data_IF_766496606986
#
_entry.id   IF_766496606986
#
_cell.length_a   1.000
_cell.length_b   1.000
_cell.length_c   1.000
_cell.angle_alpha   90.00
_cell.angle_beta   90.00
_cell.angle_gamma   90.00
#
_symmetry.space_group_name_H-M   'P 1'
#
loop_
_entity.id
_entity.type
_entity.pdbx_description
1 polymer ?
#
# COMPACT_ATOMS: atom_id res chain seq x y z
N UNK A 1 -17.15 21.43 3.84
CA UNK A 1 -17.09 20.12 3.04
C UNK A 1 -15.94 19.96 2.53
N UNK A 2 -14.74 20.49 2.37
CA UNK A 2 -13.59 20.52 2.00
C UNK A 2 -12.20 19.53 2.81
N UNK A 3 -12.47 19.60 4.04
CA UNK A 3 -11.52 18.61 5.24
C UNK A 3 -12.14 17.12 4.80
N UNK A 4 -13.35 16.89 4.18
CA UNK A 4 -13.78 14.82 4.21
C UNK A 4 -13.10 14.69 2.72
N UNK A 5 -12.76 15.08 1.69
CA UNK A 5 -12.25 15.11 0.48
C UNK A 5 -10.44 15.21 0.59
N UNK A 6 -9.94 15.65 1.70
CA UNK A 6 -8.91 16.09 1.77
C UNK A 6 -8.20 14.53 2.82
N UNK A 7 -9.18 14.04 3.80
CA UNK A 7 -8.81 12.21 4.15
C UNK A 7 -8.79 11.55 3.43
N UNK A 8 -9.86 11.38 2.14
CA UNK A 8 -9.59 10.11 1.13
C UNK A 8 -8.34 10.19 0.28
N UNK A 9 -8.31 11.79 -0.27
CA UNK A 9 -7.22 11.88 -1.07
C UNK A 9 -5.95 11.66 -0.05
N UNK A 10 -5.01 11.72 1.14
CA UNK A 10 -4.44 11.34 2.09
C UNK A 10 -4.31 10.21 2.32
N UNK A 11 -5.35 9.72 2.57
CA UNK A 11 -5.76 7.73 2.43
C UNK A 11 -5.10 7.58 1.58
N UNK A 12 -5.59 7.59 -0.02
CA UNK A 12 -5.17 7.34 -1.21
C UNK A 12 -3.65 6.80 -1.57
N UNK A 13 -3.08 8.36 -1.13
CA UNK A 13 -2.14 8.92 -1.26
C UNK A 13 -0.83 7.48 -0.18
N UNK A 14 -1.66 7.11 0.43
CA UNK A 14 -0.91 6.37 1.23
C UNK A 14 -0.60 4.93 1.04
N UNK A 15 -1.74 4.64 0.80
CA UNK A 15 -2.13 3.37 0.06
C UNK A 15 -1.12 3.16 -1.29
N UNK A 16 -0.64 4.49 -1.90
CA UNK A 16 0.14 4.08 -3.22
C UNK A 16 1.24 4.34 -2.68
N UNK A 17 1.88 4.91 -1.62
CA UNK A 17 3.21 5.11 -0.88
C UNK A 17 3.48 3.66 -0.06
N UNK A 18 2.36 2.84 0.47
CA UNK A 18 2.85 1.26 0.51
C UNK A 18 2.92 0.56 -0.34
N UNK A 19 2.45 0.68 -1.39
CA UNK A 19 2.84 -0.12 -2.64
C UNK A 19 3.87 0.06 -3.49
N UNK A 20 4.15 1.25 -3.34
CA UNK A 20 5.50 1.59 -3.87
C UNK A 20 6.85 1.12 -3.07
N UNK A 21 6.56 1.33 -2.29
CA UNK A 21 7.65 0.69 -0.90
C UNK A 21 7.47 -0.52 -1.00
N UNK A 22 6.33 -1.29 -1.07
CA UNK A 22 6.63 -3.17 -1.18
C UNK A 22 7.57 -3.11 -2.70
N UNK A 23 6.89 -2.47 -3.68
CA UNK A 23 7.29 -3.25 -5.15
C UNK A 23 8.72 -2.29 -4.88
N UNK A 24 9.35 -1.73 -4.38
CA UNK A 24 10.86 -1.30 -4.05
C UNK A 24 11.49 -2.29 -3.30
N UNK A 25 11.00 -2.62 -2.10
CA UNK A 25 11.49 -3.58 -1.42
C UNK A 25 11.51 -5.10 -2.09
N UNK A 26 10.72 -5.62 -3.22
CA UNK A 26 10.49 -6.75 -3.91
C UNK A 26 11.60 -6.34 -4.84
N UNK A 27 11.83 -5.08 -5.33
CA UNK A 27 12.94 -5.09 -6.65
C UNK A 27 14.38 -4.75 -5.94
N UNK A 28 14.55 -4.54 -4.80
CA UNK A 28 15.81 -4.43 -4.11
C UNK A 28 15.96 -5.43 -3.70
N UNK A 29 15.25 -6.74 -3.31
CA UNK A 29 15.53 -7.79 -3.44
C UNK A 29 16.37 -8.33 -4.38
N UNK A 30 17.39 -8.04 -4.80
CA UNK A 30 18.96 -9.07 -4.80
C UNK A 30 19.63 -9.25 -4.41
N UNK A 31 19.83 -10.48 -4.91
CA UNK A 31 20.91 -11.55 -3.76
C UNK A 31 22.13 -10.90 -3.82
N UNK A 32 22.52 -9.79 -3.61
CA UNK A 32 24.09 -9.63 -2.92
C UNK A 32 24.15 -10.26 -1.71
N UNK A 33 25.77 -11.00 -2.15
CA UNK A 33 26.38 -11.55 -1.65
C UNK A 33 26.14 -11.62 0.14
N UNK A 34 25.56 -12.26 0.82
CA UNK A 34 25.69 -11.87 2.08
C UNK A 34 24.18 -12.53 2.86
N UNK A 35 23.01 -12.23 2.05
CA UNK A 35 21.81 -12.76 2.54
C UNK A 35 21.50 -14.02 2.75
N UNK A 36 21.00 -14.44 3.93
CA UNK A 36 20.81 -15.62 4.11
C UNK A 36 19.00 -16.29 3.68
N UNK A 37 18.87 -17.13 2.82
CA UNK A 37 17.66 -17.86 2.56
C UNK A 37 16.22 -16.86 3.22
N UNK A 38 16.45 -16.97 4.25
CA UNK A 38 15.68 -17.12 5.47
C UNK A 38 15.02 -15.34 5.02
N UNK A 39 16.50 -14.25 5.14
CA UNK A 39 16.05 -13.14 5.09
C UNK A 39 15.55 -12.67 4.13
N UNK A 40 15.21 -13.09 2.95
CA UNK A 40 14.95 -13.19 1.41
C UNK A 40 13.23 -13.55 1.48
N UNK A 41 12.99 -14.70 1.93
CA UNK A 41 11.71 -15.41 2.14
C UNK A 41 10.90 -14.39 3.16
N UNK A 42 11.55 -14.08 4.02
CA UNK A 42 10.58 -13.15 4.93
C UNK A 42 10.56 -11.49 4.52
N UNK A 43 11.72 -11.19 3.77
CA UNK A 43 11.03 -9.83 2.86
C UNK A 43 10.00 -9.74 1.90
N UNK A 44 10.22 -10.91 0.96
CA UNK A 44 8.99 -11.46 -0.40
C UNK A 44 7.64 -11.67 0.75
N UNK A 45 7.62 -11.90 2.13
CA UNK A 45 6.18 -12.35 2.97
C UNK A 45 5.35 -10.69 3.07
N UNK A 46 6.77 -9.90 3.57
CA UNK A 46 6.51 -8.82 4.63
C UNK A 46 5.91 -7.78 2.98
N UNK A 47 6.48 -7.69 1.57
CA UNK A 47 6.17 -6.93 0.59
C UNK A 47 4.76 -7.70 0.01
N UNK A 48 4.28 -8.87 0.33
CA UNK A 48 3.16 -9.53 -0.37
C UNK A 48 2.23 -9.03 0.87
N UNK A 49 2.51 -9.02 2.11
CA UNK A 49 1.06 -8.34 3.08
C UNK A 49 0.92 -7.14 2.84
N UNK A 50 1.64 -5.99 2.74
CA UNK A 50 1.83 -4.36 2.02
C UNK A 50 1.17 -4.35 1.02
N UNK A 51 1.36 -5.21 0.07
CA UNK A 51 1.07 -4.93 -1.48
C UNK A 51 -1.00 -5.55 -1.05
N UNK A 52 -1.32 -6.76 -0.20
CA UNK A 52 -2.78 -6.77 0.20
C UNK A 52 -3.38 -5.31 0.93
N UNK A 53 -2.27 -5.32 2.15
CA UNK A 53 -3.05 -4.10 2.53
C UNK A 53 -3.35 -2.76 1.72
N UNK A 54 -2.01 -2.25 1.08
CA UNK A 54 -2.14 -1.18 0.32
C UNK A 54 -3.47 -1.26 -0.70
N UNK A 55 -3.46 -2.22 -1.49
CA UNK A 55 -4.72 -2.85 -1.98
C UNK A 55 -6.27 -2.78 -1.40
N UNK A 56 -6.05 -2.99 -0.19
CA UNK A 56 -7.44 -3.16 0.76
C UNK A 56 -8.04 -1.90 1.34
N UNK A 57 -6.80 -0.87 1.14
CA UNK A 57 -6.76 0.18 2.15
C UNK A 57 -7.23 1.11 0.60
N UNK A 58 -7.06 0.82 -0.70
CA UNK A 58 -7.48 1.60 -2.20
C UNK A 58 -9.08 0.79 -2.58
N UNK A 59 -9.21 -0.09 -2.12
CA UNK A 59 -11.19 -0.13 -1.52
C UNK A 59 -11.80 0.74 -0.64
N UNK A 60 -10.91 0.78 0.22
CA UNK A 60 -11.54 1.34 1.52
C UNK A 60 -11.45 3.09 0.81
N UNK A 61 -10.99 3.03 0.36
CA UNK A 61 -11.07 4.81 -0.29
C UNK A 61 -11.83 5.17 -1.38
N UNK A 62 -12.15 4.02 -2.08
CA UNK A 62 -13.27 4.04 -3.53
C UNK A 62 -14.13 3.67 -2.62
N UNK A 63 -15.10 2.95 -1.48
CA UNK A 63 -16.06 3.22 -0.86
C UNK A 63 -16.31 4.23 -0.34
N UNK A 64 -15.26 5.02 0.45
CA UNK A 64 -15.35 6.36 0.94
C UNK A 64 -15.82 7.29 0.31
N UNK A 65 -15.13 7.01 -0.89
CA UNK A 65 -15.79 8.38 -2.03
C UNK A 65 -16.77 8.35 -2.65
N UNK A 66 -17.60 7.04 -2.90
CA UNK A 66 -18.67 6.61 -3.08
C UNK A 66 -19.82 6.96 -1.95
N UNK A 67 -19.78 7.06 -0.64
CA UNK A 67 -20.40 7.39 -0.21
C UNK A 67 -20.66 9.18 0.51
N UNK A 68 -19.51 9.66 -0.02
CA UNK A 68 -19.48 11.11 -0.09
C UNK A 68 -20.25 11.48 -1.25
N UNK A 69 -20.33 11.08 -2.38
CA UNK A 69 -21.06 11.09 -3.36
C UNK A 69 -22.57 11.32 -3.61
N UNK A 70 -23.05 10.13 -2.85
CA UNK A 70 -24.46 9.80 -2.08
C UNK A 70 -24.74 10.33 -1.57
N UNK A 71 -24.28 11.00 -0.55
CA UNK A 71 -24.90 12.50 0.30
C UNK A 71 -24.59 13.77 0.09
N UNK A 72 -24.47 14.08 -1.37
CA UNK A 72 -24.39 15.01 -2.34
C UNK A 72 -25.27 15.42 -3.07
#
# INVERSE_FOLDING_TARGET
>A
MVKKNWKIVTFWVLGTACILLASMISGHLEKGLGVTDMGFSLALLISFVLFLVGGLLWISVAVAVKEVEEES
#
